data_IF_926284996194
#
_entry.id   IF_926284996194
#
_cell.length_a   1.000
_cell.length_b   1.000
_cell.length_c   1.000
_cell.angle_alpha   90.00
_cell.angle_beta   90.00
_cell.angle_gamma   90.00
#
_symmetry.space_group_name_H-M   'P 1'
#
loop_
_entity.id
_entity.type
_entity.pdbx_description
1 polymer ?
#
# COMPACT_ATOMS: atom_id res chain seq x y z
N UNK A 1 -29.61 36.71 16.09
CA UNK A 1 -29.52 35.42 15.66
C UNK A 1 -27.96 35.16 14.31
N UNK A 2 -26.98 36.29 15.00
CA UNK A 2 -26.32 35.86 13.66
C UNK A 2 -24.74 34.90 14.00
N UNK A 3 -24.85 34.07 14.93
CA UNK A 3 -23.33 33.96 15.76
C UNK A 3 -22.88 32.89 15.13
N UNK A 4 -23.74 32.15 14.35
CA UNK A 4 -23.55 30.88 13.62
C UNK A 4 -22.88 30.64 12.23
N UNK A 5 -22.45 31.76 11.81
CA UNK A 5 -21.71 31.67 10.19
C UNK A 5 -20.30 32.06 10.70
N UNK A 6 -19.52 32.34 11.09
CA UNK A 6 -18.09 32.69 11.79
C UNK A 6 -17.33 31.06 12.18
N UNK A 7 -18.57 30.51 12.71
CA UNK A 7 -18.06 28.93 13.91
C UNK A 7 -18.31 27.97 12.24
N UNK A 8 -19.05 28.06 11.72
CA UNK A 8 -18.78 26.80 10.29
C UNK A 8 -17.55 27.01 9.88
N UNK A 9 -17.27 28.95 9.19
CA UNK A 9 -16.41 28.96 8.61
C UNK A 9 -14.24 28.21 9.23
N UNK A 10 -14.57 29.05 10.52
CA UNK A 10 -13.37 28.54 11.36
C UNK A 10 -13.61 26.84 11.51
N UNK A 11 -14.70 25.99 11.84
CA UNK A 11 -14.49 24.65 11.42
C UNK A 11 -14.16 23.89 10.37
N UNK A 12 -14.56 24.53 9.29
CA UNK A 12 -14.69 24.73 7.79
C UNK A 12 -12.72 24.24 7.63
N UNK A 13 -12.19 25.77 8.15
CA UNK A 13 -10.85 25.84 7.75
C UNK A 13 -10.04 25.02 8.57
N UNK A 14 -10.39 24.89 9.98
CA UNK A 14 -9.74 23.86 10.90
C UNK A 14 -9.36 22.43 10.27
N UNK A 15 -10.76 21.56 9.59
CA UNK A 15 -10.91 20.57 8.91
C UNK A 15 -10.04 20.77 7.36
N UNK A 16 -9.99 21.42 6.55
CA UNK A 16 -9.17 21.57 5.60
C UNK A 16 -8.09 21.46 5.74
N UNK A 17 -7.61 22.50 6.83
CA UNK A 17 -6.10 21.97 7.23
C UNK A 17 -5.74 20.74 7.82
N UNK A 18 -6.57 20.11 8.50
CA UNK A 18 -5.93 19.08 8.65
C UNK A 18 -5.97 17.96 8.09
N UNK A 19 -6.95 18.28 6.92
CA UNK A 19 -7.49 16.91 5.69
C UNK A 19 -6.20 17.20 5.07
N UNK A 20 -5.98 18.31 4.48
CA UNK A 20 -4.74 18.59 3.52
C UNK A 20 -3.25 18.42 4.64
N UNK A 21 -2.85 18.55 5.65
CA UNK A 21 -1.89 18.05 6.53
C UNK A 21 -1.95 16.01 6.47
N UNK A 22 -3.35 15.63 6.58
CA UNK A 22 -3.38 14.34 6.32
C UNK A 22 -2.95 13.64 5.12
N UNK A 23 -3.43 14.58 4.45
CA UNK A 23 -3.31 14.14 2.86
C UNK A 23 -2.16 13.78 2.11
N UNK A 24 -1.02 15.18 2.89
CA UNK A 24 0.11 14.97 2.58
C UNK A 24 0.96 14.33 3.23
N UNK A 25 0.81 13.70 4.58
CA UNK A 25 1.44 12.95 5.05
C UNK A 25 1.10 11.23 4.88
N UNK A 26 -0.05 11.05 3.77
CA UNK A 26 -0.35 9.69 3.42
C UNK A 26 0.20 10.14 2.41
N UNK A 27 0.76 10.73 1.33
CA UNK A 27 1.45 11.04 -0.20
C UNK A 27 2.88 10.76 0.22
N UNK A 28 3.32 11.16 1.54
CA UNK A 28 4.75 11.01 2.21
C UNK A 28 4.80 9.05 2.07
N UNK A 29 4.33 8.96 3.12
CA UNK A 29 4.28 7.32 3.44
C UNK A 29 3.91 6.21 2.40
N UNK A 30 2.97 6.74 1.48
CA UNK A 30 2.66 5.64 0.78
C UNK A 30 3.63 6.12 -0.72
N UNK A 31 3.84 7.40 -1.00
CA UNK A 31 4.82 8.02 -1.58
C UNK A 31 6.06 6.81 -2.96
N UNK A 32 7.03 6.48 -1.26
CA UNK A 32 8.17 5.19 -1.90
C UNK A 32 7.05 4.16 -2.31
N UNK A 33 6.36 3.71 -2.10
CA UNK A 33 4.80 2.39 -2.35
C UNK A 33 4.87 2.56 -3.71
N UNK A 34 4.36 4.19 -4.13
CA UNK A 34 3.70 4.00 -5.40
C UNK A 34 4.59 3.92 -6.33
N UNK A 35 5.98 4.71 -6.02
CA UNK A 35 7.27 4.65 -6.87
C UNK A 35 7.46 3.17 -7.13
N UNK A 36 7.68 2.51 -6.53
CA UNK A 36 8.03 0.57 -6.46
C UNK A 36 6.57 -0.09 -6.95
N UNK A 37 5.37 0.28 -6.90
CA UNK A 37 4.72 -0.08 -8.02
C UNK A 37 4.75 0.17 -8.95
N UNK A 38 4.64 1.38 -9.40
CA UNK A 38 4.94 1.72 -11.09
C UNK A 38 6.01 1.17 -11.68
N UNK A 39 7.62 1.45 -10.66
CA UNK A 39 8.59 0.52 -11.54
C UNK A 39 8.79 -1.01 -11.85
N UNK A 40 7.42 -1.56 -10.91
CA UNK A 40 7.00 -3.43 -10.98
C UNK A 40 6.67 -3.21 -12.12
N UNK A 41 6.02 -2.24 -13.18
CA UNK A 41 5.92 -2.57 -14.49
C UNK A 41 6.94 -2.03 -15.65
N UNK A 42 8.35 -2.47 -15.25
CA UNK A 42 9.14 -2.26 -15.95
C UNK A 42 9.38 -3.39 -16.19
N UNK A 43 10.08 -4.11 -17.72
CA UNK A 43 10.67 -5.14 -18.26
C UNK A 43 12.09 -5.29 -17.76
N UNK A 44 12.46 -6.52 -18.28
CA UNK A 44 14.56 -7.03 -18.09
C UNK A 44 15.18 -6.08 -18.39
N UNK A 45 14.70 -5.01 -18.84
CA UNK A 45 16.08 -3.57 -19.21
C UNK A 45 15.57 -2.66 -18.24
N UNK A 46 14.99 -2.87 -17.32
CA UNK A 46 13.94 -1.54 -16.50
C UNK A 46 15.08 -1.28 -15.43
N UNK A 47 15.01 -0.10 -14.85
CA UNK A 47 16.25 0.48 -13.83
C UNK A 47 15.51 0.77 -12.52
N UNK A 48 16.21 0.49 -11.63
CA UNK A 48 15.62 0.68 -9.80
C UNK A 48 15.25 1.95 -9.28
N UNK A 49 15.43 3.63 -10.32
CA UNK A 49 15.20 4.60 -10.38
C UNK A 49 14.54 4.82 -11.43
N UNK A 50 13.83 6.10 -11.30
CA UNK A 50 13.20 7.02 -12.59
C UNK A 50 14.38 7.66 -12.65
N UNK A 51 14.00 8.08 -14.24
CA UNK A 51 13.22 7.87 -15.19
C UNK A 51 13.19 6.38 -15.86
N UNK A 52 11.63 6.18 -15.94
CA UNK A 52 11.17 4.15 -16.06
C UNK A 52 11.60 4.01 -17.38
N UNK A 53 12.64 2.93 -17.88
CA UNK A 53 12.53 2.78 -19.04
C UNK A 53 11.74 1.49 -19.63
N UNK A 54 10.54 2.23 -20.34
CA UNK A 54 9.12 1.40 -20.66
C UNK A 54 8.20 0.68 -19.61
N UNK A 55 7.26 0.16 -20.42
CA UNK A 55 5.96 -0.28 -19.45
C UNK A 55 5.83 -1.65 -19.88
N UNK A 56 6.30 -2.56 -19.37
CA UNK A 56 5.90 -4.11 -19.26
C UNK A 56 5.43 -4.73 -18.45
N UNK A 57 4.78 -5.84 -18.52
CA UNK A 57 4.22 -6.58 -17.54
C UNK A 57 4.92 -8.32 -17.66
N UNK A 58 6.02 -8.01 -18.02
CA UNK A 58 7.31 -9.07 -17.99
C UNK A 58 7.17 -9.87 -16.23
N UNK A 59 7.55 -9.19 -15.91
CA UNK A 59 7.49 -9.49 -14.07
C UNK A 59 6.34 -9.96 -13.23
N UNK A 60 5.10 -9.13 -14.05
CA UNK A 60 3.91 -9.47 -13.42
C UNK A 60 4.12 -11.14 -14.11
N UNK A 61 4.27 -11.57 -14.80
CA UNK A 61 3.55 -13.40 -16.07
C UNK A 61 4.95 -13.95 -14.81
N UNK A 62 6.08 -13.55 -14.46
CA UNK A 62 7.17 -13.84 -14.27
C UNK A 62 6.56 -14.92 -12.45
N UNK A 63 5.72 -13.49 -11.88
CA UNK A 63 4.87 -14.25 -11.00
C UNK A 63 4.31 -15.37 -10.48
N UNK A 64 3.22 -15.72 -11.93
CA UNK A 64 2.34 -16.78 -11.92
C UNK A 64 3.19 -17.61 -12.32
N UNK A 65 4.09 -17.81 -13.27
CA UNK A 65 4.68 -18.61 -14.00
C UNK A 65 5.31 -19.43 -12.84
N UNK A 66 6.08 -21.01 -13.22
CA UNK A 66 6.82 -21.67 -12.09
C UNK A 66 8.50 -21.23 -11.96
N UNK A 67 8.56 -20.24 -11.00
CA UNK A 67 10.07 -20.06 -11.15
C UNK A 67 11.04 -20.98 -10.59
N UNK A 68 12.49 -20.99 -11.25
CA UNK A 68 13.39 -22.00 -11.40
C UNK A 68 13.94 -21.67 -10.13
N UNK A 69 13.46 -20.36 -9.69
CA UNK A 69 14.20 -19.18 -8.30
C UNK A 69 13.27 -20.27 -6.93
N UNK A 70 12.20 -20.62 -6.78
CA UNK A 70 11.77 -20.97 -6.04
C UNK A 70 9.77 -20.95 -5.99
N UNK A 71 9.41 -21.62 -5.55
CA UNK A 71 7.97 -22.02 -5.22
C UNK A 71 6.97 -20.27 -4.82
N UNK A 72 7.55 -19.69 -5.43
CA UNK A 72 6.35 -18.58 -4.87
C UNK A 72 4.91 -18.51 -4.66
N UNK A 73 4.05 -19.31 -5.02
CA UNK A 73 2.84 -19.43 -4.51
C UNK A 73 2.60 -20.69 -3.71
N UNK A 74 3.22 -21.30 -3.54
CA UNK A 74 3.30 -22.19 -2.52
C UNK A 74 3.80 -21.45 -1.31
N UNK A 75 4.44 -20.88 -1.21
CA UNK A 75 5.79 -19.89 0.24
C UNK A 75 4.46 -18.82 0.39
N UNK A 76 3.73 -18.08 -0.47
CA UNK A 76 2.66 -17.38 0.02
C UNK A 76 1.20 -18.18 0.00
N UNK A 77 0.75 -19.48 -0.13
CA UNK A 77 -0.13 -20.07 0.47
C UNK A 77 0.48 -20.87 1.48
N UNK A 78 1.11 -21.04 2.51
CA UNK A 78 1.98 -21.44 3.33
C UNK A 78 1.86 -20.51 4.63
N UNK A 79 2.15 -18.93 4.15
CA UNK A 79 2.40 -17.93 4.90
C UNK A 79 0.74 -17.50 5.25
N UNK A 80 0.21 -17.59 3.96
CA UNK A 80 -1.65 -16.84 4.69
C UNK A 80 -2.38 -18.20 5.39
N UNK A 81 -2.18 -19.45 5.19
CA UNK A 81 -2.38 -20.31 6.16
C UNK A 81 -1.76 -20.29 7.53
N UNK A 82 -0.81 -20.22 7.94
CA UNK A 82 -0.04 -19.73 8.92
C UNK A 82 -0.65 -18.30 9.35
N UNK A 83 -0.47 -17.78 9.15
CA UNK A 83 -1.26 -15.98 9.48
C UNK A 83 -2.61 -16.60 9.82
N UNK A 84 -3.59 -17.56 9.11
CA UNK A 84 -4.82 -17.58 9.60
C UNK A 84 -5.05 -18.15 10.83
N UNK A 85 -4.31 -19.26 11.07
CA UNK A 85 -4.09 -19.91 12.18
C UNK A 85 -3.91 -19.24 13.16
N UNK A 86 -2.82 -18.29 13.21
CA UNK A 86 -2.09 -17.84 14.09
C UNK A 86 -2.90 -16.29 14.79
N UNK A 87 -4.22 -16.27 13.56
CA UNK A 87 -4.62 -15.35 14.06
C UNK A 87 -6.20 -15.92 15.13
N UNK A 88 -6.28 -17.12 14.63
CA UNK A 88 -7.48 -18.05 15.02
C UNK A 88 -6.95 -18.35 16.94
N UNK A 89 -5.72 -18.44 16.71
CA UNK A 89 -5.42 -18.82 18.42
C UNK A 89 -5.10 -17.84 18.92
N UNK A 90 -4.58 -16.27 18.45
CA UNK A 90 -4.67 -15.44 19.33
C UNK A 90 -5.67 -15.21 19.42
N UNK A 91 -6.89 -14.77 18.88
CA UNK A 91 -8.47 -14.29 19.16
C UNK A 91 -8.83 -15.24 20.02
N UNK A 92 -8.77 -16.57 20.39
CA UNK A 92 -9.21 -17.30 21.05
C UNK A 92 -8.42 -17.48 22.94
N UNK A 93 -7.12 -17.29 22.32
CA UNK A 93 -6.06 -17.14 23.50
C UNK A 93 -6.14 -15.58 24.59
N UNK A 94 -7.06 -14.96 24.05
CA UNK A 94 -6.75 -13.79 24.74
C UNK A 94 -8.40 -13.39 25.34
N UNK A 95 -8.48 -14.00 26.68
CA UNK A 95 -9.41 -13.39 27.30
C UNK A 95 -9.13 -12.60 27.59
N UNK A 96 -10.20 -11.66 27.56
CA UNK A 96 -10.33 -10.02 28.25
C UNK A 96 -9.93 -9.94 29.48
#
# INVERSE_FOLDING_TARGET
MARWSKQKRKKALGTTLFSGYYGLFLIFIYGPMIAMFILSFQGRRGGTSFPMRGSSFYWWQKLIEPSVVGDMQGALLRSLILALIFMVITAFSQPC
#
